data_IF_960082059947
#
_entry.id   IF_960082059947
#
_cell.length_a   1.000
_cell.length_b   1.000
_cell.length_c   1.000
_cell.angle_alpha   90.00
_cell.angle_beta   90.00
_cell.angle_gamma   90.00
#
_symmetry.space_group_name_H-M   'P 1'
#
loop_
_entity.id
_entity.type
_entity.pdbx_description
1 polymer ?
#
# COMPACT_ATOMS: atom_id res chain seq x y z
N UNK A 1 17.94 5.00 0.15
CA UNK A 1 17.74 3.69 -0.11
C UNK A 1 16.19 3.59 0.66
N UNK A 2 15.16 2.52 0.56
CA UNK A 2 13.99 2.84 0.96
C UNK A 2 14.17 1.58 2.06
N UNK A 3 14.04 1.45 3.45
CA UNK A 3 13.99 0.86 4.55
C UNK A 3 12.69 0.24 4.18
N UNK A 4 12.72 -0.99 4.68
CA UNK A 4 11.39 -1.75 4.29
C UNK A 4 11.69 -2.83 6.16
N UNK A 5 10.63 -2.31 6.16
CA UNK A 5 10.15 -3.05 7.47
C UNK A 5 9.65 -4.39 7.46
N UNK A 6 9.71 -5.07 8.86
CA UNK A 6 8.99 -6.23 8.78
C UNK A 6 8.35 -6.39 9.97
N UNK A 7 6.74 -6.28 9.80
CA UNK A 7 6.05 -6.89 11.34
C UNK A 7 5.02 -7.20 10.96
N UNK A 8 4.61 -8.59 11.95
CA UNK A 8 3.68 -9.50 11.88
C UNK A 8 3.08 -9.58 10.81
N UNK A 9 4.56 -10.54 9.93
CA UNK A 9 4.31 -11.13 8.55
C UNK A 9 3.80 -9.92 7.53
N UNK A 10 3.93 -8.77 7.60
CA UNK A 10 4.10 -8.12 6.95
C UNK A 10 5.47 -7.11 6.27
N UNK A 11 5.92 -7.00 4.97
CA UNK A 11 6.87 -6.03 4.87
C UNK A 11 6.17 -5.26 3.98
N UNK A 12 6.91 -3.46 4.45
CA UNK A 12 5.95 -2.15 4.18
C UNK A 12 7.52 -1.43 4.23
N UNK A 13 7.24 -0.25 3.63
CA UNK A 13 7.99 1.21 3.79
C UNK A 13 7.27 2.17 4.64
N UNK A 14 7.54 2.52 5.32
CA UNK A 14 6.90 3.69 6.44
C UNK A 14 7.93 4.50 7.09
N UNK A 15 7.58 5.83 6.20
CA UNK A 15 8.56 6.76 6.43
C UNK A 15 7.55 8.23 6.43
N UNK A 16 8.44 9.22 7.04
CA UNK A 16 7.67 10.50 7.26
C UNK A 16 6.74 10.55 8.20
N UNK A 17 6.07 12.17 8.61
CA UNK A 17 5.57 12.59 9.23
C UNK A 17 3.75 13.36 8.52
N UNK A 18 2.92 13.22 9.45
CA UNK A 18 1.69 13.79 8.71
C UNK A 18 0.96 12.85 8.05
N UNK A 19 -0.39 13.15 7.20
CA UNK A 19 -1.41 12.37 6.70
C UNK A 19 -0.76 11.36 6.17
N UNK A 20 -1.84 10.38 6.02
CA UNK A 20 -0.90 9.02 5.53
C UNK A 20 -1.37 9.20 4.41
N UNK A 21 -0.07 8.58 3.47
CA UNK A 21 -0.02 8.54 1.89
C UNK A 21 -0.02 6.82 1.75
N UNK A 22 -1.13 5.92 1.83
CA UNK A 22 -0.84 4.70 1.09
C UNK A 22 -0.26 4.65 -0.55
N UNK A 23 0.79 3.59 -1.03
CA UNK A 23 0.45 3.36 -2.17
C UNK A 23 0.90 2.27 -2.29
N UNK A 24 -0.04 1.81 -3.63
CA UNK A 24 -0.07 0.36 -4.01
C UNK A 24 0.78 -0.29 -5.35
N UNK A 25 1.81 -0.84 -5.08
CA UNK A 25 2.73 -1.09 -6.61
C UNK A 25 1.79 -1.77 -7.28
N UNK A 26 2.23 -2.25 -8.85
CA UNK A 26 2.09 -3.36 -9.80
C UNK A 26 2.70 -3.78 -9.60
N UNK A 27 2.80 -5.28 -10.83
CA UNK A 27 3.18 -6.40 -11.02
C UNK A 27 4.85 -5.93 -11.11
N UNK A 28 4.91 -4.70 -12.02
CA UNK A 28 6.67 -4.62 -12.19
C UNK A 28 7.02 -3.08 -11.54
N UNK A 29 6.14 -2.80 -10.69
CA UNK A 29 6.50 -1.49 -9.69
C UNK A 29 7.16 -2.10 -8.04
N UNK A 30 8.74 -2.24 -8.75
CA UNK A 30 9.10 -2.36 -7.34
C UNK A 30 9.16 -1.30 -6.45
N UNK A 31 9.62 -1.74 -5.58
CA UNK A 31 9.95 -0.24 -4.40
C UNK A 31 10.49 0.52 -4.88
N UNK A 32 11.78 -0.28 -5.75
CA UNK A 32 12.54 1.68 -6.40
C UNK A 32 11.86 2.49 -7.39
N UNK A 33 11.03 1.91 -8.06
CA UNK A 33 10.04 2.96 -8.87
C UNK A 33 9.41 4.20 -7.81
N UNK A 34 9.23 3.49 -6.50
CA UNK A 34 8.98 4.37 -5.19
C UNK A 34 9.69 5.22 -5.02
N UNK A 35 10.64 5.29 -4.51
CA UNK A 35 11.31 5.77 -3.88
C UNK A 35 11.64 7.18 -4.05
N UNK A 36 12.08 7.97 -5.69
CA UNK A 36 11.53 9.40 -5.65
C UNK A 36 10.22 9.91 -5.12
N UNK A 37 9.45 9.14 -5.19
CA UNK A 37 7.70 9.46 -4.30
C UNK A 37 8.37 9.84 -3.03
N UNK A 38 8.53 8.55 -2.02
CA UNK A 38 8.95 8.43 -0.77
C UNK A 38 9.93 9.97 -0.62
N UNK A 39 10.99 10.51 -0.97
CA UNK A 39 12.13 11.52 -0.81
C UNK A 39 11.52 13.15 -1.20
N UNK A 40 10.23 12.49 -2.13
CA UNK A 40 9.73 14.56 -2.21
C UNK A 40 8.43 14.06 -0.98
N UNK A 41 7.86 13.11 -1.18
CA UNK A 41 6.92 13.68 0.15
C UNK A 41 6.82 13.60 1.71
N UNK A 42 7.57 12.70 1.92
CA UNK A 42 8.16 12.04 3.21
C UNK A 42 8.05 13.19 4.16
N UNK A 43 8.03 14.11 4.02
CA UNK A 43 8.55 15.81 4.34
C UNK A 43 6.98 15.80 4.78
N UNK A 44 6.21 15.78 4.13
CA UNK A 44 4.67 16.17 4.18
C UNK A 44 4.07 15.40 4.87
N UNK A 45 3.90 14.03 4.58
CA UNK A 45 3.27 12.93 4.43
C UNK A 45 3.93 11.66 5.36
N UNK A 46 3.25 10.83 5.94
CA UNK A 46 3.36 9.83 6.22
C UNK A 46 3.77 8.72 5.14
N UNK A 47 4.33 8.08 4.64
CA UNK A 47 4.49 7.58 3.30
C UNK A 47 4.23 6.03 3.83
N UNK A 48 3.64 5.11 3.03
CA UNK A 48 3.32 3.71 3.53
C UNK A 48 3.33 2.78 2.20
N UNK A 49 4.08 2.19 2.11
CA UNK A 49 3.72 1.15 0.78
C UNK A 49 4.16 -0.35 1.35
N UNK A 50 2.98 -1.10 1.39
CA UNK A 50 2.74 -2.37 1.69
C UNK A 50 3.77 -3.29 0.30
N UNK A 51 4.25 -4.30 0.83
CA UNK A 51 4.77 -5.15 -0.54
C UNK A 51 3.52 -5.93 -0.64
N UNK A 52 2.86 -6.28 -1.81
CA UNK A 52 1.75 -6.69 -2.08
C UNK A 52 2.07 -8.33 -2.30
N UNK A 53 1.53 -9.25 -2.13
CA UNK A 53 1.70 -10.72 -2.67
C UNK A 53 1.65 -11.21 -3.74
N UNK A 54 2.18 -10.38 -5.09
CA UNK A 54 1.98 -10.61 -6.47
C UNK A 54 2.24 -12.16 -6.74
N UNK A 55 3.67 -12.51 -6.48
CA UNK A 55 4.16 -13.53 -6.93
C UNK A 55 4.15 -14.65 -5.84
N UNK A 56 3.31 -14.69 -4.80
CA UNK A 56 3.78 -15.44 -3.79
C UNK A 56 2.15 -15.79 -3.23
N UNK A 57 1.09 -15.31 -3.40
CA UNK A 57 -0.21 -15.78 -3.20
C UNK A 57 -0.51 -17.14 -4.12
N UNK A 58 -1.30 -17.62 -3.68
CA UNK A 58 -2.06 -18.57 -4.80
C UNK A 58 -2.88 -17.83 -5.91
N UNK A 59 -2.69 -18.49 -6.68
CA UNK A 59 -3.30 -18.36 -8.17
C UNK A 59 -4.47 -17.98 -7.80
N UNK A 60 -5.25 -18.55 -7.08
CA UNK A 60 -7.23 -18.47 -7.21
C UNK A 60 -7.06 -17.00 -6.33
N UNK A 61 -6.26 -16.94 -5.35
CA UNK A 61 -5.86 -15.98 -4.20
C UNK A 61 -5.69 -14.91 -4.27
N UNK A 62 -4.67 -14.80 -5.65
CA UNK A 62 -3.69 -13.62 -5.97
C UNK A 62 -4.62 -12.60 -6.85
N UNK A 63 -6.05 -12.85 -7.36
CA UNK A 63 -6.47 -11.94 -7.59
C UNK A 63 -6.88 -10.69 -7.38
N UNK A 64 -7.94 -9.66 -7.70
CA UNK A 64 -8.10 -8.29 -7.18
C UNK A 64 -8.76 -7.99 -5.72
N UNK A 65 -9.76 -9.96 -5.39
CA UNK A 65 -10.50 -9.73 -4.25
C UNK A 65 -9.32 -10.25 -3.30
N UNK A 66 -7.96 -11.27 -3.82
CA UNK A 66 -7.19 -11.87 -2.86
C UNK A 66 -6.24 -10.15 -2.43
N UNK A 67 -6.11 -9.56 -3.54
CA UNK A 67 -4.96 -8.55 -2.40
C UNK A 67 -5.71 -7.65 -2.30
N UNK A 68 -7.12 -6.88 -2.16
CA UNK A 68 -7.69 -5.97 -1.73
C UNK A 68 -8.32 -6.15 -0.11
N UNK A 69 -8.29 -8.19 0.31
CA UNK A 69 -8.25 -8.97 1.46
C UNK A 69 -7.20 -8.10 2.52
N UNK A 70 -5.48 -8.46 1.34
CA UNK A 70 -4.35 -8.42 1.73
C UNK A 70 -4.77 -7.00 2.51
N UNK A 71 -4.18 -6.31 1.51
CA UNK A 71 -4.36 -4.85 1.86
C UNK A 71 -5.66 -4.36 3.45
N UNK A 72 -6.98 -4.86 3.21
CA UNK A 72 -7.37 -4.87 4.23
C UNK A 72 -6.70 -4.84 5.82
N UNK A 73 -6.07 -6.20 5.62
CA UNK A 73 -5.64 -6.23 6.85
C UNK A 73 -4.32 -6.20 7.48
N UNK A 74 -3.44 -5.54 6.10
CA UNK A 74 -2.52 -4.83 6.36
C UNK A 74 -3.15 -3.41 6.84
N UNK A 75 -3.94 -2.38 6.56
CA UNK A 75 -4.21 -1.31 7.41
C UNK A 75 -4.64 -1.73 8.90
N UNK A 76 -5.44 -2.82 9.16
CA UNK A 76 -6.46 -3.01 10.30
C UNK A 76 -4.83 -3.35 11.21
N UNK A 77 -3.97 -4.28 10.60
CA UNK A 77 -2.39 -4.56 11.71
C UNK A 77 -1.76 -3.43 11.74
N UNK A 78 -1.54 -2.77 11.24
CA UNK A 78 -0.91 -1.50 10.67
C UNK A 78 -1.53 -0.16 12.13
N UNK A 79 -2.83 -0.02 11.87
CA UNK A 79 -3.97 0.64 12.37
C UNK A 79 -3.53 1.91 11.67
N UNK A 80 -3.70 2.06 10.16
CA UNK A 80 -3.87 2.79 9.46
C UNK A 80 -5.06 3.69 9.10
N UNK A 81 -5.70 4.75 8.97
CA UNK A 81 -7.29 5.59 8.78
C UNK A 81 -6.71 6.66 8.15
N UNK A 82 -7.90 6.97 7.82
CA UNK A 82 -7.90 8.65 6.67
C UNK A 82 -7.21 8.81 6.02
N UNK A 83 -6.49 7.87 4.75
CA UNK A 83 -5.76 7.98 4.12
C UNK A 83 -5.86 8.85 3.42
N UNK A 84 -4.82 8.99 2.15
CA UNK A 84 -4.64 9.34 0.66
C UNK A 84 -3.84 8.01 -0.33
N UNK A 85 -4.85 7.44 -0.98
CA UNK A 85 -4.09 6.13 -1.49
C UNK A 85 -4.15 6.55 -2.28
N UNK A 86 -2.95 5.97 -3.38
CA UNK A 86 -2.45 5.96 -4.99
C UNK A 86 -2.08 4.33 -4.92
N UNK A 87 -2.50 4.38 -6.26
CA UNK A 87 -1.78 3.00 -7.04
C UNK A 87 -1.58 3.41 -8.72
N UNK A 88 -0.42 2.26 -9.19
CA UNK A 88 -0.07 2.01 -10.31
C UNK A 88 -0.64 0.78 -10.69
N UNK A 89 -1.11 0.96 -12.28
CA UNK A 89 -1.17 -0.13 -12.73
C UNK A 89 -2.44 -1.19 -12.01
N UNK A 90 -1.53 -2.77 -11.65
CA UNK A 90 -2.35 -3.41 -10.83
C UNK A 90 -2.71 -2.93 -9.13
N UNK A 91 -1.97 -2.19 -8.84
CA UNK A 91 -2.00 -1.72 -7.38
C UNK A 91 -3.10 -0.70 -7.40
N UNK A 92 -3.33 0.17 -8.94
CA UNK A 92 -4.23 1.49 -9.08
C UNK A 92 -5.70 0.30 -9.18
N UNK A 93 -5.94 -0.73 -9.86
CA UNK A 93 -7.52 -1.28 -9.53
C UNK A 93 -7.41 -1.90 -8.01
N UNK A 94 -6.21 -2.50 -7.31
CA UNK A 94 -6.21 -2.73 -5.88
C UNK A 94 -6.68 -1.35 -5.47
N UNK A 95 -6.60 -0.13 -5.38
CA UNK A 95 -6.78 0.99 -4.48
C UNK A 95 -7.85 0.90 -4.96
N UNK A 96 -8.40 1.45 -5.61
CA UNK A 96 -9.94 1.60 -6.00
C UNK A 96 -10.97 0.48 -5.54
N UNK A 97 -10.64 -0.84 -5.85
CA UNK A 97 -11.48 -1.95 -5.08
C UNK A 97 -11.33 -1.34 -3.42
N UNK A 98 -10.52 -1.05 -2.87
CA UNK A 98 -10.10 -1.16 -1.35
C UNK A 98 -11.00 -0.13 -1.21
N UNK A 99 -10.85 1.37 -1.38
CA UNK A 99 -11.49 2.28 -1.38
C UNK A 99 -13.19 2.41 -1.23
N UNK A 100 -13.61 1.52 -2.59
CA UNK A 100 -14.73 1.54 -2.29
C UNK A 100 -15.45 0.53 -1.13
N UNK A 101 -14.63 -0.50 -1.19
CA UNK A 101 -15.31 -1.23 0.42
C UNK A 101 -15.21 -0.97 1.75
N UNK A 102 -13.93 0.24 1.61
CA UNK A 102 -13.74 0.43 2.72
C UNK A 102 -13.85 2.17 2.61
N UNK A 103 -14.85 2.82 2.32
CA UNK A 103 -14.97 4.09 2.03
C UNK A 103 -14.59 5.50 3.43
N UNK A 104 -14.97 5.15 4.63
CA UNK A 104 -14.78 5.36 5.44
C UNK A 104 -12.87 5.63 6.09
N UNK A 105 -12.12 4.78 5.30
CA UNK A 105 -10.42 4.79 5.77
C UNK A 105 -10.08 5.69 4.36
N UNK A 106 -10.54 6.28 3.31
CA UNK A 106 -10.03 6.45 2.73
C UNK A 106 -10.41 8.03 2.43
N UNK A 107 -9.57 8.85 2.49
CA UNK A 107 -9.60 10.97 2.31
C UNK A 107 -9.69 10.60 0.78
N UNK A 108 -9.24 10.19 -0.56
CA UNK A 108 -8.87 10.16 -1.31
C UNK A 108 -7.98 9.00 -2.35
#
# INVERSE_FOLDING_TARGET
MLNVKQEKGFQYVDEGNGPTLMLLHGLFGALSNWEAVVNRFSSQYRVVIPMLPIYTMPIKEAGLEGLRSFVEDFVATIGLDNMVIMGNSLGGHVALLYALHNPTKVSR
#
